data_IF_384243284300
#
_entry.id   IF_384243284300
#
_cell.length_a   1.000
_cell.length_b   1.000
_cell.length_c   1.000
_cell.angle_alpha   90.00
_cell.angle_beta   90.00
_cell.angle_gamma   90.00
#
_symmetry.space_group_name_H-M   'P 1'
#
loop_
_entity.id
_entity.type
_entity.pdbx_description
1 polymer ?
#
# COMPACT_ATOMS: atom_id res chain seq x y z
N UNK A 1 -16.76 14.20 -14.57
CA UNK A 1 -16.53 13.27 -14.67
C UNK A 1 -16.63 11.85 -14.90
N UNK A 2 -18.03 11.48 -14.90
CA UNK A 2 -18.32 9.62 -15.41
C UNK A 2 -19.44 10.03 -16.57
N UNK A 3 -18.73 10.85 -17.34
CA UNK A 3 -19.34 10.98 -18.69
C UNK A 3 -18.80 9.48 -19.88
N UNK A 4 -19.39 9.38 -20.91
CA UNK A 4 -19.02 8.34 -21.68
C UNK A 4 -18.15 8.36 -22.53
N UNK A 5 -17.04 9.80 -22.58
CA UNK A 5 -16.34 9.81 -23.07
C UNK A 5 -14.87 9.69 -22.10
N UNK A 6 -15.38 9.68 -20.79
CA UNK A 6 -14.17 9.91 -20.35
C UNK A 6 -13.67 8.35 -19.96
N UNK A 7 -12.03 8.04 -19.93
CA UNK A 7 -11.47 7.07 -18.92
C UNK A 7 -12.11 6.31 -17.77
N UNK A 8 -12.54 7.68 -17.18
CA UNK A 8 -13.19 7.30 -15.58
C UNK A 8 -14.09 6.49 -15.68
N UNK A 9 -15.37 6.40 -16.65
CA UNK A 9 -16.29 5.20 -16.81
C UNK A 9 -16.25 3.48 -16.97
N UNK A 10 -14.92 3.41 -17.93
CA UNK A 10 -14.18 2.36 -18.43
C UNK A 10 -13.42 2.01 -17.33
N UNK A 11 -12.45 2.93 -16.17
CA UNK A 11 -12.06 2.04 -15.11
C UNK A 11 -13.30 2.10 -13.83
N UNK A 12 -14.46 3.02 -13.80
CA UNK A 12 -15.45 2.43 -12.64
C UNK A 12 -15.81 0.98 -13.18
N UNK A 13 -15.81 0.38 -14.54
CA UNK A 13 -16.29 -0.38 -14.78
C UNK A 13 -15.52 -1.88 -14.35
N UNK A 14 -14.22 -1.50 -14.45
CA UNK A 14 -13.39 -2.53 -14.68
C UNK A 14 -12.97 -3.26 -12.85
N UNK A 15 -12.89 -2.12 -12.57
CA UNK A 15 -12.20 -1.82 -11.19
C UNK A 15 -13.76 -2.72 -10.18
N UNK A 16 -14.40 -1.94 -10.48
CA UNK A 16 -15.91 -2.54 -9.61
C UNK A 16 -16.12 -4.52 -9.46
N UNK A 17 -15.34 -4.48 -10.62
CA UNK A 17 -15.53 -6.24 -10.80
C UNK A 17 -14.22 -6.88 -10.12
N UNK A 18 -13.04 -6.33 -9.90
CA UNK A 18 -11.77 -6.88 -9.05
C UNK A 18 -12.10 -7.26 -7.37
N UNK A 19 -12.74 -6.87 -6.87
CA UNK A 19 -12.78 -7.41 -5.59
C UNK A 19 -14.00 -8.24 -5.71
N UNK A 20 -14.48 -9.00 -6.82
CA UNK A 20 -15.54 -10.15 -6.40
C UNK A 20 -14.65 -11.72 -7.47
N UNK A 21 -13.95 -10.99 -8.08
CA UNK A 21 -13.45 -11.74 -9.07
C UNK A 21 -12.36 -13.04 -8.60
N UNK A 22 -11.46 -12.49 -7.53
CA UNK A 22 -10.34 -13.24 -7.30
C UNK A 22 -10.72 -13.34 -5.23
N UNK A 23 -11.66 -13.56 -4.91
CA UNK A 23 -11.90 -13.56 -3.48
C UNK A 23 -12.33 -12.00 -2.81
N UNK A 24 -13.26 -12.12 -2.04
CA UNK A 24 -13.61 -11.08 -1.45
C UNK A 24 -12.59 -10.16 -0.85
N UNK A 25 -12.30 -8.72 -0.45
CA UNK A 25 -11.62 -7.97 0.17
C UNK A 25 -10.94 -8.70 1.29
N UNK A 26 -12.40 -9.15 2.24
CA UNK A 26 -12.00 -9.91 3.37
C UNK A 26 -11.30 -11.09 3.49
N UNK A 27 -11.40 -11.76 2.40
CA UNK A 27 -10.49 -12.96 2.35
C UNK A 27 -9.22 -12.61 1.91
N UNK A 28 -9.04 -11.58 1.29
CA UNK A 28 -7.68 -11.43 0.62
C UNK A 28 -6.89 -10.37 1.98
N UNK A 29 -7.51 -9.62 2.89
CA UNK A 29 -7.05 -8.93 3.96
C UNK A 29 -6.54 -10.04 4.65
N UNK A 30 -7.52 -11.17 5.11
CA UNK A 30 -7.19 -12.24 5.95
C UNK A 30 -5.70 -13.21 5.26
N UNK A 31 -5.62 -13.28 4.26
CA UNK A 31 -4.61 -14.50 3.32
C UNK A 31 -3.87 -13.26 3.34
N UNK A 32 -3.39 -12.04 3.30
CA UNK A 32 -2.30 -11.59 3.29
C UNK A 32 -1.22 -11.22 4.55
N UNK A 33 -2.36 -11.45 5.91
CA UNK A 33 -1.75 -11.44 6.97
C UNK A 33 -0.48 -12.64 7.41
N UNK A 34 -0.73 -13.55 6.38
CA UNK A 34 0.46 -14.61 6.41
C UNK A 34 1.69 -14.42 6.23
N UNK A 35 2.16 -13.10 5.37
CA UNK A 35 2.95 -12.76 4.85
C UNK A 35 3.86 -11.52 5.69
N UNK A 36 2.73 -10.90 7.05
CA UNK A 36 3.24 -9.93 7.82
C UNK A 36 4.35 -9.87 7.86
N UNK A 37 4.82 -11.05 8.73
CA UNK A 37 6.34 -11.15 9.54
C UNK A 37 7.42 -11.22 8.67
N UNK A 38 7.09 -11.95 7.42
CA UNK A 38 8.49 -12.44 6.41
C UNK A 38 8.66 -10.61 5.56
N UNK A 39 7.31 -10.03 5.88
CA UNK A 39 7.92 -8.56 4.87
C UNK A 39 8.57 -7.34 5.43
N UNK A 40 7.92 -7.14 7.02
CA UNK A 40 8.05 -6.55 7.71
C UNK A 40 9.35 -6.84 8.28
N UNK A 41 9.48 -7.77 8.57
CA UNK A 41 10.66 -8.27 9.71
C UNK A 41 11.67 -9.35 9.12
N UNK A 42 11.61 -9.99 7.89
CA UNK A 42 12.94 -10.90 7.44
C UNK A 42 13.69 -10.38 6.57
N UNK A 43 13.14 -9.04 5.96
CA UNK A 43 14.15 -8.42 4.59
C UNK A 43 14.43 -9.41 3.82
N UNK A 44 14.19 -9.59 2.28
CA UNK A 44 14.49 -10.74 1.42
C UNK A 44 15.12 -10.39 0.47
N UNK A 45 15.87 -10.82 -0.77
CA UNK A 45 16.34 -10.21 -1.86
C UNK A 45 15.51 -11.04 -2.73
N UNK A 46 14.99 -10.48 -3.85
CA UNK A 46 14.09 -10.87 -5.11
C UNK A 46 15.47 -11.41 -5.88
N UNK A 47 15.29 -12.42 -6.93
CA UNK A 47 15.80 -12.77 -8.03
C UNK A 47 16.17 -11.33 -8.70
N UNK A 48 16.80 -11.29 -9.92
CA UNK A 48 16.88 -9.83 -10.46
C UNK A 48 15.81 -10.52 -11.43
N UNK A 49 14.93 -10.02 -12.21
CA UNK A 49 13.61 -10.23 -13.20
C UNK A 49 14.10 -9.58 -14.09
N UNK A 50 14.91 -10.28 -14.89
CA UNK A 50 15.45 -9.60 -16.39
C UNK A 50 14.20 -8.61 -16.84
N UNK A 51 13.89 -7.72 -17.52
CA UNK A 51 13.34 -6.77 -18.64
C UNK A 51 13.61 -8.06 -19.73
N UNK A 52 12.32 -8.29 -19.63
CA UNK A 52 12.58 -9.05 -21.51
C UNK A 52 11.78 -8.07 -22.29
N UNK A 53 12.05 -8.25 -23.64
CA UNK A 53 11.48 -7.81 -25.10
C UNK A 53 11.22 -8.70 -26.12
N UNK A 54 11.84 -9.92 -25.78
CA UNK A 54 11.61 -10.96 -26.77
C UNK A 54 9.97 -11.95 -26.56
N UNK A 55 9.41 -12.89 -27.52
CA UNK A 55 8.68 -13.66 -27.43
C UNK A 55 9.19 -14.80 -26.20
N UNK A 56 7.64 -14.48 -25.23
CA UNK A 56 8.36 -14.77 -23.81
C UNK A 56 8.58 -16.21 -23.94
N UNK A 57 9.38 -17.14 -23.89
CA UNK A 57 9.28 -18.49 -22.88
C UNK A 57 8.94 -19.04 -21.85
N UNK A 58 7.36 -19.17 -22.16
CA UNK A 58 6.53 -18.96 -20.94
C UNK A 58 6.65 -20.40 -20.15
N UNK A 59 7.48 -21.72 -20.94
CA UNK A 59 7.91 -23.07 -20.00
C UNK A 59 8.52 -22.96 -18.43
N UNK A 60 9.18 -21.77 -18.27
CA UNK A 60 9.28 -21.84 -16.63
C UNK A 60 8.18 -21.37 -15.61
N UNK A 61 6.72 -21.07 -16.16
CA UNK A 61 5.32 -20.89 -15.52
C UNK A 61 5.10 -22.27 -15.50
N UNK A 62 5.25 -23.12 -16.31
CA UNK A 62 5.23 -24.67 -16.47
C UNK A 62 5.54 -25.69 -15.51
N UNK A 63 6.91 -25.16 -15.25
CA UNK A 63 8.00 -26.44 -14.63
C UNK A 63 8.19 -25.82 -12.95
N UNK A 64 6.95 -24.86 -12.73
CA UNK A 64 7.11 -24.43 -11.03
C UNK A 64 6.81 -26.40 -10.55
N UNK A 65 7.95 -26.25 -9.49
CA UNK A 65 7.53 -27.34 -8.51
C UNK A 65 6.21 -26.86 -7.45
N UNK A 66 6.09 -27.95 -6.76
CA UNK A 66 5.09 -27.91 -5.73
C UNK A 66 5.36 -26.82 -4.79
N UNK A 67 4.23 -26.20 -4.75
CA UNK A 67 4.31 -24.71 -3.62
C UNK A 67 4.39 -25.55 -2.30
N UNK A 68 6.32 -25.36 -1.56
CA UNK A 68 6.70 -25.64 -0.27
C UNK A 68 6.52 -24.51 0.89
N UNK A 69 5.40 -24.27 0.96
CA UNK A 69 5.14 -23.56 2.48
C UNK A 69 5.68 -21.78 2.27
N UNK A 70 4.92 -21.46 2.93
CA UNK A 70 5.17 -20.25 2.54
C UNK A 70 6.51 -19.76 3.06
N UNK A 71 6.76 -20.13 3.81
CA UNK A 71 8.75 -19.73 5.07
C UNK A 71 9.47 -19.38 3.82
N UNK A 72 9.33 -19.52 2.77
CA UNK A 72 10.05 -19.50 1.53
C UNK A 72 10.40 -18.48 0.57
N UNK A 73 8.94 -17.98 0.79
CA UNK A 73 8.28 -16.75 -0.02
C UNK A 73 9.40 -15.44 0.70
N UNK A 74 10.27 -14.58 -0.34
CA UNK A 74 11.03 -13.52 0.47
C UNK A 74 10.53 -11.99 -0.51
N UNK A 75 10.41 -11.14 0.62
CA UNK A 75 9.71 -10.05 -0.15
C UNK A 75 10.87 -8.94 -0.66
N UNK A 76 11.29 -8.06 -0.93
CA UNK A 76 12.19 -6.91 -0.84
C UNK A 76 11.91 -6.54 0.35
N UNK A 77 13.12 -5.49 0.44
CA UNK A 77 12.93 -4.28 1.62
C UNK A 77 11.67 -3.17 1.18
N UNK A 78 11.04 -3.10 2.14
CA UNK A 78 9.83 -1.87 1.93
C UNK A 78 10.75 -0.62 2.39
N UNK A 79 11.63 -0.70 3.72
CA UNK A 79 12.11 0.15 4.32
C UNK A 79 12.67 1.17 3.10
N UNK A 80 13.77 1.42 2.39
CA UNK A 80 14.17 1.81 1.58
C UNK A 80 13.25 2.87 0.82
N UNK A 81 12.45 1.83 0.24
CA UNK A 81 11.42 2.89 -0.55
C UNK A 81 10.91 4.38 0.08
N UNK A 82 10.57 4.15 1.10
CA UNK A 82 10.09 4.88 1.96
C UNK A 82 11.39 6.02 2.34
N UNK A 83 12.69 5.54 2.87
CA UNK A 83 13.49 6.15 3.68
C UNK A 83 14.04 7.38 2.46
N UNK A 84 13.90 7.15 1.14
CA UNK A 84 14.28 7.97 0.30
C UNK A 84 13.64 9.46 0.39
N UNK A 85 12.23 8.90 0.94
CA UNK A 85 11.48 10.42 1.00
C UNK A 85 11.13 10.71 2.24
N UNK A 86 11.91 10.06 2.98
CA UNK A 86 11.63 10.51 4.48
C UNK A 86 11.58 12.11 4.60
N UNK A 87 12.53 12.97 4.54
CA UNK A 87 12.31 14.42 4.29
C UNK A 87 10.92 15.06 4.43
N UNK A 88 10.42 14.38 3.44
CA UNK A 88 8.65 14.94 3.16
C UNK A 88 7.67 14.29 4.74
N UNK A 89 7.21 15.60 5.44
CA UNK A 89 6.41 15.47 6.60
C UNK A 89 5.46 14.44 6.64
N UNK A 90 4.84 14.02 5.79
CA UNK A 90 3.97 13.01 6.03
C UNK A 90 4.30 11.61 5.61
N UNK A 91 5.54 11.49 4.98
CA UNK A 91 5.92 10.45 4.55
C UNK A 91 6.79 9.69 5.92
N UNK A 92 7.50 11.15 6.50
CA UNK A 92 8.41 10.48 8.12
C UNK A 92 7.31 10.42 9.19
N UNK A 93 5.88 10.78 9.00
CA UNK A 93 4.52 10.48 9.67
C UNK A 93 4.39 9.40 9.70
N UNK A 94 4.23 9.06 8.30
CA UNK A 94 3.92 7.51 8.17
C UNK A 94 4.93 6.57 8.76
N UNK A 95 6.33 6.33 8.13
CA UNK A 95 7.59 5.43 8.81
C UNK A 95 7.05 5.87 10.35
N UNK A 96 7.17 6.38 10.81
CA UNK A 96 6.65 6.42 12.71
C UNK A 96 5.44 5.69 13.20
N UNK A 97 4.47 5.72 11.93
CA UNK A 97 3.18 4.82 11.92
C UNK A 97 3.61 3.33 11.74
N UNK A 98 4.28 2.97 10.99
CA UNK A 98 4.75 1.68 10.53
C UNK A 98 5.47 1.25 11.48
N UNK A 99 6.70 1.89 12.14
CA UNK A 99 7.46 1.43 13.17
C UNK A 99 6.82 1.08 14.53
N UNK A 100 5.61 1.62 14.87
CA UNK A 100 4.82 1.42 15.47
C UNK A 100 3.90 0.44 15.35
N UNK A 101 3.41 0.46 14.08
CA UNK A 101 2.77 -0.85 14.01
C UNK A 101 3.74 -2.06 14.34
N UNK A 102 4.76 -2.11 13.70
CA UNK A 102 5.74 -3.07 13.80
C UNK A 102 5.57 -3.57 15.18
N UNK A 103 6.18 -2.41 16.00
CA UNK A 103 6.69 -2.52 17.42
C UNK A 103 5.11 -3.54 18.10
N UNK A 104 3.81 -2.92 17.46
CA UNK A 104 2.38 -3.56 18.24
C UNK A 104 2.43 -4.97 18.02
N UNK A 105 2.55 -5.41 16.64
CA UNK A 105 2.88 -7.04 15.84
C UNK A 105 3.70 -7.47 16.62
N UNK A 106 5.12 -7.52 17.14
CA UNK A 106 5.98 -7.65 17.94
C UNK A 106 5.90 -8.14 19.59
N UNK A 107 5.22 -7.12 19.67
CA UNK A 107 4.85 -6.88 21.57
C UNK A 107 3.64 -7.23 21.85
N UNK A 108 2.53 -7.32 21.51
CA UNK A 108 1.40 -7.60 20.93
C UNK A 108 0.29 -8.66 20.21
N UNK A 109 1.17 -9.41 19.99
CA UNK A 109 0.85 -10.67 19.36
C UNK A 109 -0.99 -10.68 19.13
N UNK A 110 -1.71 -11.19 17.89
CA UNK A 110 -2.78 -11.77 18.36
C UNK A 110 -3.42 -12.63 18.94
N UNK A 111 -3.94 -12.58 20.13
CA UNK A 111 -4.04 -14.22 21.12
C UNK A 111 -4.83 -15.29 20.04
N UNK A 112 -5.05 -16.43 20.92
CA UNK A 112 -5.87 -17.23 19.36
C UNK A 112 -6.57 -17.21 19.60
N UNK A 113 -7.80 -16.23 20.40
CA UNK A 113 -9.00 -16.59 20.11
C UNK A 113 -9.30 -14.72 18.97
N UNK A 114 -8.55 -14.49 18.85
CA UNK A 114 -8.60 -13.60 18.06
C UNK A 114 -7.78 -13.75 16.44
N UNK A 115 -7.20 -14.92 16.70
CA UNK A 115 -6.66 -15.86 15.49
C UNK A 115 -7.91 -16.34 14.82
N UNK A 116 -9.00 -16.02 15.22
CA UNK A 116 -10.38 -16.82 14.87
C UNK A 116 -10.89 -15.83 14.62
N UNK A 117 -10.73 -14.52 15.35
CA UNK A 117 -11.75 -13.38 14.83
C UNK A 117 -11.57 -12.52 13.81
N UNK A 118 -12.70 -12.61 13.18
CA UNK A 118 -12.28 -11.53 11.52
C UNK A 118 -11.83 -9.97 11.57
N UNK A 119 -12.95 -9.83 12.46
CA UNK A 119 -13.06 -8.50 12.26
C UNK A 119 -11.40 -7.57 12.66
N UNK A 120 -11.13 -8.58 13.89
CA UNK A 120 -9.48 -8.21 14.44
C UNK A 120 -8.72 -8.46 13.45
N UNK A 121 -8.60 -9.24 12.82
CA UNK A 121 -7.58 -9.91 11.27
C UNK A 121 -7.98 -9.10 10.12
N UNK A 122 -9.38 -8.39 10.31
CA UNK A 122 -9.03 -7.39 8.76
C UNK A 122 -8.85 -6.10 9.08
N UNK A 123 -8.92 -5.92 10.57
CA UNK A 123 -7.75 -4.47 11.24
C UNK A 123 -6.59 -4.55 10.96
N UNK A 124 -5.76 -5.54 10.91
CA UNK A 124 -4.56 -5.48 11.18
C UNK A 124 -4.20 -6.12 9.63
N UNK A 125 -5.22 -6.69 8.77
CA UNK A 125 -5.02 -6.89 7.13
C UNK A 125 -4.82 -5.18 6.49
N UNK A 126 -5.94 -4.02 6.99
CA UNK A 126 -6.03 -2.94 6.70
C UNK A 126 -4.63 -1.98 6.75
N UNK A 127 -4.48 -2.32 7.81
CA UNK A 127 -3.13 -1.90 8.66
C UNK A 127 -1.47 -2.13 7.65
N UNK A 128 -1.47 -3.45 7.73
CA UNK A 128 -0.58 -4.04 6.98
C UNK A 128 -0.44 -3.54 5.31
N UNK A 129 -1.69 -3.58 4.73
CA UNK A 129 -2.00 -3.19 3.36
C UNK A 129 -1.63 -1.72 3.06
N UNK A 130 -1.32 -0.81 3.81
CA UNK A 130 -1.06 0.71 3.76
C UNK A 130 0.61 0.28 3.56
N UNK A 131 1.21 -0.29 4.15
CA UNK A 131 2.70 -0.45 4.45
C UNK A 131 2.74 -1.27 2.94
N UNK A 132 2.37 -1.90 2.37
CA UNK A 132 2.72 -2.46 0.97
C UNK A 132 2.35 -1.58 -0.37
N UNK A 133 1.06 -0.71 0.13
CA UNK A 133 0.97 0.08 -0.62
C UNK A 133 1.30 1.61 -1.12
N UNK A 134 2.31 2.22 0.36
CA UNK A 134 3.16 2.99 0.73
C UNK A 134 4.26 2.59 -0.22
N UNK A 135 4.95 1.46 -0.03
CA UNK A 135 5.67 0.98 -0.76
C UNK A 135 6.04 1.01 -2.25
N UNK A 136 5.17 0.67 -3.13
CA UNK A 136 4.48 0.68 -4.29
C UNK A 136 4.22 2.31 -5.01
N UNK A 137 3.92 2.56 -3.73
CA UNK A 137 4.15 4.04 -4.28
C UNK A 137 5.02 4.75 -4.31
N UNK A 138 5.83 4.63 -3.72
CA UNK A 138 7.58 5.06 -3.34
C UNK A 138 8.29 4.59 -4.42
N UNK A 139 8.12 2.94 -5.13
CA UNK A 139 8.67 2.76 -6.07
C UNK A 139 8.06 3.12 -7.60
N UNK A 140 7.20 3.73 -7.62
CA UNK A 140 6.37 3.80 -8.75
C UNK A 140 6.85 5.42 -9.16
N UNK A 141 7.12 6.35 -7.89
CA UNK A 141 7.18 7.40 -8.14
C UNK A 141 8.70 7.58 -8.75
N UNK A 142 9.83 6.91 -8.49
CA UNK A 142 10.83 6.69 -8.66
C UNK A 142 11.08 6.71 -9.93
N UNK A 143 10.18 6.17 -10.64
CA UNK A 143 10.15 5.75 -12.24
C UNK A 143 9.90 5.94 -13.22
N UNK A 144 10.87 6.86 -13.92
CA UNK A 144 10.59 7.47 -15.08
C UNK A 144 10.47 6.37 -16.29
N UNK A 145 9.26 6.32 -16.78
CA UNK A 145 9.44 5.49 -17.79
C UNK A 145 8.83 6.36 -19.23
N UNK A 146 10.56 6.46 -20.00
CA UNK A 146 10.49 6.91 -21.62
C UNK A 146 9.73 5.68 -22.41
N UNK A 147 9.10 6.15 -23.47
CA UNK A 147 8.41 5.17 -24.42
C UNK A 147 6.90 4.72 -23.71
N UNK A 148 6.85 4.42 -23.07
CA UNK A 148 5.32 4.31 -22.81
C UNK A 148 4.22 5.32 -23.72
N UNK A 149 3.14 5.07 -23.65
CA UNK A 149 2.31 6.01 -24.66
C UNK A 149 1.97 6.89 -23.63
N UNK A 150 2.53 7.41 -22.18
CA UNK A 150 2.80 8.76 -21.22
C UNK A 150 3.42 8.68 -21.03
N UNK A 151 4.78 10.17 -21.56
CA UNK A 151 5.39 10.87 -20.92
C UNK A 151 4.98 11.17 -19.54
N UNK A 152 4.48 10.20 -19.19
CA UNK A 152 4.11 11.23 -17.77
C UNK A 152 5.50 11.35 -16.85
N UNK A 153 5.46 12.26 -16.55
CA UNK A 153 6.45 13.13 -15.42
C UNK A 153 6.46 12.31 -14.50
N UNK A 154 7.21 11.60 -13.48
CA UNK A 154 7.22 10.78 -12.20
C UNK A 154 6.40 11.50 -11.48
N UNK A 155 6.00 11.00 -10.21
CA UNK A 155 5.16 12.29 -9.19
C UNK A 155 5.99 12.88 -8.76
N UNK A 156 5.80 14.39 -8.27
CA UNK A 156 5.94 15.31 -7.79
C UNK A 156 6.59 14.73 -6.24
N UNK A 157 7.11 15.58 -5.38
CA UNK A 157 7.38 15.53 -4.22
C UNK A 157 5.96 16.12 -3.32
N UNK A 158 5.49 17.25 -3.86
CA UNK A 158 4.02 17.70 -3.37
C UNK A 158 3.31 16.27 -3.56
N UNK A 159 3.26 15.95 -4.69
CA UNK A 159 1.91 14.82 -5.04
C UNK A 159 2.12 13.70 -3.85
N UNK A 160 3.82 13.32 -3.75
CA UNK A 160 4.13 12.04 -2.60
C UNK A 160 3.55 12.61 -1.77
N UNK A 161 3.60 13.72 -0.67
CA UNK A 161 3.45 14.14 0.36
C UNK A 161 2.08 13.97 0.46
N UNK A 162 0.94 14.71 -0.49
CA UNK A 162 -0.49 14.68 -0.55
C UNK A 162 -0.51 13.06 -0.39
N UNK A 163 -0.21 11.91 -0.87
CA UNK A 163 -0.53 10.92 -1.01
C UNK A 163 -0.34 10.43 0.35
N UNK A 164 0.59 10.67 0.84
CA UNK A 164 1.00 10.36 2.29
C UNK A 164 0.42 10.67 3.74
N UNK A 165 -0.08 12.05 3.22
CA UNK A 165 -0.76 13.00 4.33
C UNK A 165 -2.07 11.74 4.32
N UNK A 166 -2.92 11.49 3.24
CA UNK A 166 -3.85 10.14 2.78
C UNK A 166 -3.40 9.05 4.23
N UNK A 167 -2.21 7.82 3.35
CA UNK A 167 -1.82 7.39 4.75
C UNK A 167 -1.85 7.56 5.96
N UNK A 168 -1.57 9.10 6.44
CA UNK A 168 -1.23 9.41 7.98
C UNK A 168 -2.71 8.77 8.67
N UNK A 169 -3.49 9.50 7.40
CA UNK A 169 -4.97 9.80 8.20
C UNK A 169 -5.66 8.44 8.14
N UNK A 170 -5.80 8.11 7.23
CA UNK A 170 -6.03 6.59 7.26
C UNK A 170 -5.75 5.06 8.09
N UNK A 171 -4.43 5.16 8.46
CA UNK A 171 -3.77 4.38 9.80
C UNK A 171 -4.33 4.84 11.33
N UNK A 172 -4.33 6.49 11.04
CA UNK A 172 -4.77 6.39 12.27
C UNK A 172 -6.19 6.37 12.57
N UNK A 173 -7.11 6.07 11.72
CA UNK A 173 -8.64 5.60 11.76
C UNK A 173 -8.76 4.31 12.04
N UNK A 174 -7.58 3.44 11.49
CA UNK A 174 -7.78 2.35 11.37
C UNK A 174 -7.31 1.95 12.93
N UNK A 175 -6.04 2.87 13.44
CA UNK A 175 -5.94 2.91 14.55
C UNK A 175 -7.16 3.14 15.74
N UNK A 176 -7.84 4.09 15.67
CA UNK A 176 -8.94 4.26 16.54
C UNK A 176 -9.97 2.94 16.57
N UNK A 177 -10.50 2.60 15.51
CA UNK A 177 -11.02 1.33 14.82
C UNK A 177 -10.29 0.02 15.87
N UNK A 178 -9.08 -0.13 15.69
CA UNK A 178 -8.29 -0.96 17.02
C UNK A 178 -8.47 -1.15 18.52
N UNK A 179 -8.35 0.69 18.68
CA UNK A 179 -8.41 0.37 20.10
C UNK A 179 -9.72 0.69 20.79
N UNK A 180 -10.91 1.07 19.76
CA UNK A 180 -12.32 0.41 20.21
C UNK A 180 -12.61 -1.49 20.10
N UNK A 181 -12.02 -2.10 19.13
CA UNK A 181 -12.54 -3.58 19.55
C UNK A 181 -12.76 -3.99 20.81
N UNK A 182 -13.72 -4.88 21.17
CA UNK A 182 -14.09 -5.45 21.72
C UNK A 182 -12.91 -6.32 22.37
N UNK A 183 -12.67 -7.27 21.06
CA UNK A 183 -11.78 -8.36 21.17
C UNK A 183 -9.77 -7.69 21.53
N UNK A 184 -9.41 -6.34 21.31
CA UNK A 184 -8.42 -5.81 21.82
C UNK A 184 -8.26 -6.27 22.90
N UNK A 185 -6.83 -6.26 23.17
CA UNK A 185 -5.82 -6.29 24.70
C UNK A 185 -5.80 -4.72 25.30
N UNK A 186 -5.67 -4.84 26.35
CA UNK A 186 -5.38 -3.60 27.19
C UNK A 186 -4.29 -3.23 26.57
N UNK A 187 -2.94 -4.03 26.06
CA UNK A 187 -1.63 -3.72 25.60
C UNK A 187 -2.14 -3.44 23.96
N UNK A 188 -2.75 -3.79 23.53
CA UNK A 188 -2.98 -3.67 22.03
C UNK A 188 -3.56 -2.60 21.82
N UNK A 189 -4.50 -2.15 22.76
CA UNK A 189 -5.08 -0.78 22.90
C UNK A 189 -3.99 0.34 23.12
N UNK A 190 -3.15 0.27 24.30
CA UNK A 190 -2.15 1.46 24.33
C UNK A 190 -1.64 1.46 23.09
N UNK A 191 -1.12 0.22 22.70
CA UNK A 191 0.01 0.33 21.58
C UNK A 191 -0.90 1.05 20.27
N UNK A 192 -1.53 0.81 19.97
CA UNK A 192 -2.70 1.55 18.80
C UNK A 192 -2.74 3.08 18.85
N UNK A 193 -2.79 3.47 20.20
CA UNK A 193 -2.71 4.92 20.15
C UNK A 193 -1.46 5.24 19.35
N UNK A 194 -0.45 4.95 19.65
CA UNK A 194 1.07 5.32 19.16
C UNK A 194 1.03 5.46 17.79
N UNK A 195 -0.20 4.68 17.16
CA UNK A 195 0.15 4.89 15.36
C UNK A 195 -0.96 6.13 14.71
N UNK A 196 -1.86 6.63 16.21
CA UNK A 196 -2.13 7.86 15.29
C UNK A 196 -1.65 9.14 15.54
N UNK A 197 -1.50 9.94 14.17
CA UNK A 197 -0.95 11.48 13.88
C UNK A 197 -1.50 11.95 12.88
N UNK A 198 -1.74 13.33 13.44
CA UNK A 198 -2.13 14.26 11.99
C UNK A 198 -1.50 14.52 10.86
N UNK A 199 -1.91 14.17 9.78
CA UNK A 199 -1.27 14.87 8.24
C UNK A 199 -0.79 16.41 8.74
N UNK A 200 0.31 16.45 8.36
CA UNK A 200 0.56 18.48 8.19
C UNK A 200 0.30 18.55 6.74
N UNK A 201 -0.52 19.42 6.50
CA UNK A 201 -1.15 20.39 5.26
C UNK A 201 0.18 21.86 5.14
N UNK A 202 0.10 21.59 4.55
CA UNK A 202 1.23 23.38 3.75
C UNK A 202 0.38 23.67 2.67
N UNK A 203 0.13 24.54 3.11
CA UNK A 203 -0.81 25.52 1.95
C UNK A 203 -0.40 25.80 0.94
N UNK A 204 0.96 26.07 0.80
CA UNK A 204 2.01 26.07 -0.48
C UNK A 204 2.20 24.95 -1.07
N UNK A 205 2.11 23.48 -0.62
CA UNK A 205 2.36 22.51 -1.16
C UNK A 205 1.38 21.89 -1.60
N UNK A 206 -0.19 22.54 -0.80
CA UNK A 206 -1.29 22.10 -1.11
C UNK A 206 -2.09 23.14 -3.01
N UNK A 207 -1.00 24.10 -2.66
CA UNK A 207 -2.23 24.76 -4.04
C UNK A 207 -0.29 24.37 -5.50
N UNK A 208 0.85 24.30 -5.38
CA UNK A 208 1.19 23.37 -6.20
C UNK A 208 1.02 21.76 -6.57
N UNK A 209 0.11 21.08 -5.50
CA UNK A 209 -0.72 19.81 -5.73
C UNK A 209 -1.89 20.24 -6.71
N UNK A 210 -2.29 21.18 -6.38
CA UNK A 210 -3.26 21.50 -7.21
C UNK A 210 -2.82 21.94 -8.46
N UNK A 211 -2.15 22.71 -8.81
CA UNK A 211 -1.55 23.34 -10.07
C UNK A 211 -1.16 22.50 -10.70
N UNK A 212 -0.83 21.19 -10.50
CA UNK A 212 0.14 19.90 -11.33
C UNK A 212 -1.65 18.96 -11.98
N UNK A 213 -2.56 19.13 -10.76
CA UNK A 213 -3.51 18.36 -11.31
C UNK A 213 -4.44 19.15 -12.22
N UNK A 214 -4.28 20.51 -12.25
CA UNK A 214 -5.10 21.03 -13.13
C UNK A 214 -4.11 21.22 -14.65
N UNK A 215 -3.09 21.09 -14.54
CA UNK A 215 -2.49 20.57 -15.87
C UNK A 215 -2.72 19.55 -16.79
N UNK A 216 -3.42 18.25 -15.60
CA UNK A 216 -3.92 17.28 -16.52
C UNK A 216 -5.43 17.11 -17.08
N UNK A 217 -6.00 18.49 -17.07
CA UNK A 217 -7.59 18.58 -17.03
C UNK A 217 -8.01 18.11 -18.20
N UNK A 218 -7.16 17.38 -19.43
CA UNK A 218 -7.36 16.83 -20.68
C UNK A 218 -6.45 15.55 -21.01
N UNK A 219 -6.07 15.02 -19.73
CA UNK A 219 -5.04 13.80 -20.10
C UNK A 219 -5.88 12.72 -19.84
N UNK A 220 -7.25 12.84 -19.23
CA UNK A 220 -8.42 11.84 -19.16
C UNK A 220 -9.45 11.89 -20.63
N UNK A 221 -9.67 12.51 -21.35
CA UNK A 221 -10.05 12.58 -22.53
C UNK A 221 -10.04 11.35 -23.37
N UNK A 222 -10.84 10.04 -24.20
CA UNK A 222 -10.39 9.10 -24.45
C UNK A 222 -10.18 9.93 -25.85
N UNK A 223 -9.28 9.34 -26.82
CA UNK A 223 -9.06 9.33 -27.94
C UNK A 223 -10.44 8.89 -28.71
N UNK A 224 -10.83 9.91 -29.98
CA UNK A 224 -11.70 9.26 -30.56
C UNK A 224 -11.50 8.25 -31.89
#
# INVERSE_FOLDING_TARGET
GFEEDTYFEQAAGHIRALPKLEGTVHVNLALVLKFLPQYLMAGGQYPEIPVRQDAADDDYLFAQGPAKGLGKIAFGPWRPALEQYQHLPNVAAFLAQVDAFAALVMTQPPTPEQQKDLDFLLTLGQLFTQVVYAQLVCEAAGQSRPGTVSDMPGMSEAHIDRIFAVFVQDVSEMAVGLHGQASATDGQRAAALALIAAPTIDAAAEQAFVDEVLQLSDAYVMPE
#
